data_IF_122459370808
#
_entry.id   IF_122459370808
#
_cell.length_a   1.000
_cell.length_b   1.000
_cell.length_c   1.000
_cell.angle_alpha   90.00
_cell.angle_beta   90.00
_cell.angle_gamma   90.00
#
_symmetry.space_group_name_H-M   'P 1'
#
loop_
_entity.id
_entity.type
_entity.pdbx_description
1 polymer ?
#
# COMPACT_ATOMS: atom_id res chain seq x y z
N UNK A 1 1.10 -11.31 -9.58
CA UNK A 1 1.12 -11.29 -8.03
C UNK A 1 0.34 -9.68 -8.30
N UNK A 2 -0.67 -8.66 -7.10
CA UNK A 2 -0.32 -7.73 -7.30
C UNK A 2 -0.14 -7.00 -5.80
N UNK A 3 0.11 -5.89 -5.48
CA UNK A 3 0.66 -5.39 -4.64
C UNK A 3 -0.41 -3.55 -4.13
N UNK A 4 -0.75 -3.95 -3.21
CA UNK A 4 -1.77 -2.64 -2.61
C UNK A 4 -0.99 -1.61 -2.19
N UNK A 5 -0.83 -0.16 -2.68
CA UNK A 5 -0.38 0.76 -2.33
C UNK A 5 -1.41 1.70 -1.25
N UNK A 6 -0.99 2.19 -0.56
CA UNK A 6 -2.21 2.86 0.87
C UNK A 6 -1.37 4.38 1.42
N UNK A 7 -0.03 4.05 1.02
CA UNK A 7 0.94 5.02 1.35
C UNK A 7 1.54 5.80 -0.03
N UNK A 8 2.77 6.16 0.44
CA UNK A 8 3.82 6.47 -0.72
C UNK A 8 3.72 6.03 -2.15
N UNK A 9 3.37 4.57 -1.92
CA UNK A 9 3.22 3.82 -3.08
C UNK A 9 2.82 4.24 -4.47
N UNK A 10 1.21 5.49 -3.72
CA UNK A 10 -0.12 5.50 -4.35
C UNK A 10 0.54 6.40 -5.52
N UNK A 11 1.65 7.00 -5.01
CA UNK A 11 2.63 8.03 -5.78
C UNK A 11 3.81 7.82 -6.38
N UNK A 12 4.37 6.78 -5.81
CA UNK A 12 5.43 6.44 -6.65
C UNK A 12 5.86 4.78 -6.28
N UNK A 13 5.45 4.14 -7.31
CA UNK A 13 5.67 3.07 -6.78
C UNK A 13 6.62 2.23 -6.76
N UNK A 14 7.98 2.42 -7.24
CA UNK A 14 9.67 2.14 -7.24
C UNK A 14 9.41 0.78 -8.10
N UNK A 15 8.77 -0.10 -8.64
CA UNK A 15 8.71 -1.10 -9.36
C UNK A 15 8.11 -1.27 -10.76
N UNK A 16 8.99 -1.96 -11.38
CA UNK A 16 8.21 -2.34 -12.84
C UNK A 16 6.72 -2.81 -12.61
N UNK A 17 4.94 -2.48 -13.23
CA UNK A 17 4.02 -3.27 -13.43
C UNK A 17 3.16 -2.83 -14.16
N UNK A 18 2.56 -4.32 -14.92
CA UNK A 18 1.97 -4.18 -15.78
C UNK A 18 0.46 -3.14 -16.10
N UNK A 19 -0.13 -3.28 -14.80
CA UNK A 19 -1.31 -2.66 -15.06
C UNK A 19 -1.36 -2.09 -12.80
N UNK A 20 -2.24 -0.73 -13.51
CA UNK A 20 -2.44 -0.16 -11.68
C UNK A 20 -4.29 -0.02 -11.94
N UNK A 21 -4.59 0.37 -10.49
CA UNK A 21 -6.19 -0.02 -10.73
C UNK A 21 -6.28 0.81 -9.16
N UNK A 22 -7.09 2.04 -9.61
CA UNK A 22 -7.88 3.08 -8.62
C UNK A 22 -8.59 1.96 -7.42
N UNK A 23 -8.58 1.51 -6.46
CA UNK A 23 -10.12 1.05 -5.80
C UNK A 23 -9.91 1.19 -3.74
N UNK A 24 -10.32 0.46 -3.53
CA UNK A 24 -9.93 0.24 -2.28
C UNK A 24 -9.89 -1.51 -1.65
N UNK A 25 -9.53 -0.91 -0.33
CA UNK A 25 -9.79 -2.61 0.86
C UNK A 25 -10.87 -2.18 1.66
N UNK A 26 -11.46 -3.20 2.20
CA UNK A 26 -11.94 -3.06 3.77
C UNK A 26 -12.19 -3.90 4.43
N UNK A 27 -12.06 -3.13 5.78
CA UNK A 27 -11.79 -3.38 6.96
C UNK A 27 -10.41 -3.18 7.67
N UNK A 28 -9.97 -2.20 7.24
CA UNK A 28 -8.47 -1.01 7.47
C UNK A 28 -9.07 0.18 7.73
N UNK A 29 -8.22 0.96 8.49
CA UNK A 29 -8.47 2.28 8.50
C UNK A 29 -6.50 2.48 8.43
N UNK A 30 -6.40 4.07 7.39
CA UNK A 30 -5.20 4.17 7.41
C UNK A 30 -5.01 5.58 8.51
N UNK A 31 -3.68 5.15 9.09
CA UNK A 31 -3.86 6.22 9.94
C UNK A 31 -2.20 6.68 10.23
N UNK A 32 -1.60 7.75 10.74
CA UNK A 32 -0.40 8.18 10.44
C UNK A 32 0.22 8.00 12.14
N UNK A 33 0.54 6.59 12.84
CA UNK A 33 0.63 5.79 13.91
C UNK A 33 2.14 5.32 13.43
N UNK A 34 3.05 5.02 12.87
CA UNK A 34 4.03 4.57 12.57
C UNK A 34 5.13 6.03 11.94
N UNK A 35 6.45 5.90 13.02
CA UNK A 35 7.27 6.24 13.38
C UNK A 35 7.86 6.31 12.29
N UNK A 36 8.74 7.22 11.55
CA UNK A 36 9.90 7.51 10.38
C UNK A 36 10.88 7.82 11.54
N UNK A 37 12.02 7.58 10.91
CA UNK A 37 13.27 8.32 11.78
C UNK A 37 13.94 8.55 10.51
N UNK A 38 14.06 8.25 9.71
CA UNK A 38 14.83 8.10 7.99
C UNK A 38 14.40 8.38 7.16
N UNK A 39 13.12 8.61 6.85
CA UNK A 39 12.55 9.67 5.69
C UNK A 39 11.96 10.56 6.03
N UNK A 40 10.91 10.43 7.28
CA UNK A 40 9.85 11.94 7.14
C UNK A 40 10.09 12.41 9.12
N UNK A 41 11.22 12.05 9.26
CA UNK A 41 11.64 12.71 10.38
C UNK A 41 13.26 12.61 10.70
N UNK A 42 14.13 12.53 11.55
CA UNK A 42 15.26 11.69 12.60
C UNK A 42 15.10 11.09 13.70
N UNK A 43 16.05 10.40 14.35
CA UNK A 43 15.82 9.29 15.28
C UNK A 43 15.59 10.08 16.47
N UNK A 44 15.56 11.71 16.56
CA UNK A 44 16.04 12.44 18.18
C UNK A 44 14.36 13.22 17.55
N UNK A 45 13.95 13.12 16.70
CA UNK A 45 12.69 14.30 16.27
C UNK A 45 12.04 13.62 15.04
N UNK A 46 11.32 11.90 15.51
CA UNK A 46 10.34 11.32 14.58
C UNK A 46 9.03 11.67 13.72
N UNK A 47 9.29 11.67 12.71
CA UNK A 47 8.01 11.75 11.70
C UNK A 47 6.96 10.67 12.07
N UNK A 48 6.19 11.38 11.44
CA UNK A 48 4.56 10.16 11.22
C UNK A 48 4.56 9.82 9.44
N UNK A 49 4.53 8.43 9.74
CA UNK A 49 4.04 7.66 8.31
C UNK A 49 2.63 7.25 8.57
N UNK A 50 2.19 6.73 7.19
CA UNK A 50 0.90 5.75 7.19
C UNK A 50 0.97 4.61 7.40
N UNK A 51 0.26 3.58 8.08
CA UNK A 51 0.21 2.49 8.20
C UNK A 51 -1.57 2.06 8.24
N UNK A 52 -1.38 0.79 8.10
CA UNK A 52 -3.03 0.28 8.10
C UNK A 52 -3.17 -0.13 9.56
N UNK A 53 -4.52 -0.36 10.04
CA UNK A 53 -4.82 -0.90 11.56
C UNK A 53 -6.46 -1.32 11.13
N UNK A 54 -6.17 -2.34 11.70
CA UNK A 54 -7.66 -3.24 11.77
C UNK A 54 -8.98 -2.39 12.15
N UNK A 55 -9.80 -2.12 11.40
CA UNK A 55 -10.86 -1.34 11.97
C UNK A 55 -12.33 -2.17 11.40
N UNK A 56 -13.36 -1.41 11.25
CA UNK A 56 -14.61 -2.16 10.73
C UNK A 56 -14.78 -2.88 9.68
N UNK A 57 -16.33 -4.32 10.09
CA UNK A 57 -15.31 -4.49 8.53
C UNK A 57 -15.68 -3.46 6.89
N UNK A 58 -16.67 -2.57 7.50
CA UNK A 58 -17.26 -1.49 6.38
C UNK A 58 -16.82 -0.38 6.30
N UNK A 59 -15.60 -0.09 7.13
CA UNK A 59 -14.92 1.01 6.63
C UNK A 59 -13.99 0.70 5.79
N UNK A 60 -13.65 1.48 4.81
CA UNK A 60 -12.83 1.53 3.46
C UNK A 60 -11.50 2.07 3.32
N UNK A 61 -10.66 1.85 3.24
CA UNK A 61 -8.94 2.55 2.40
C UNK A 61 -8.97 2.54 1.57
N UNK A 62 -8.99 3.53 0.50
CA UNK A 62 -8.73 3.62 -0.67
C UNK A 62 -6.84 3.99 -0.97
N UNK A 63 -6.78 3.39 -2.06
CA UNK A 63 -5.79 3.70 -2.29
C UNK A 63 -5.26 2.49 -4.46
N UNK A 64 -4.37 2.48 -4.21
CA UNK A 64 -4.22 1.68 -6.10
C UNK A 64 -3.69 0.56 -5.55
N UNK A 65 -3.78 -0.42 -6.66
CA UNK A 65 -3.35 -2.38 -6.50
C UNK A 65 -2.34 -1.75 -8.04
N UNK A 66 -1.60 -2.48 -7.93
CA UNK A 66 -0.32 -2.78 -9.20
C UNK A 66 -0.22 -4.19 -9.50
N UNK A 67 -0.62 -4.40 -10.82
CA UNK A 67 -0.30 -5.77 -10.92
C UNK A 67 1.05 -6.37 -11.38
N UNK A 68 1.76 -7.67 -11.36
CA UNK A 68 3.15 -7.72 -11.75
C UNK A 68 2.80 -9.00 -12.62
N UNK A 69 3.28 -9.64 -13.51
CA UNK A 69 2.63 -10.85 -13.57
C UNK A 69 3.61 -11.43 -14.01
N UNK A 70 5.04 -10.90 -14.71
CA UNK A 70 6.48 -11.98 -14.70
C UNK A 70 6.90 -12.11 -13.12
N UNK A 71 7.64 -13.44 -13.21
CA UNK A 71 7.80 -13.86 -11.78
C UNK A 71 9.22 -12.79 -11.03
N UNK A 72 10.09 -12.91 -12.25
CA UNK A 72 11.36 -12.08 -11.94
C UNK A 72 11.31 -10.68 -11.34
N UNK A 73 10.09 -9.86 -11.90
CA UNK A 73 9.50 -8.56 -11.80
C UNK A 73 9.04 -8.43 -10.34
N UNK A 74 8.21 -9.73 -10.07
CA UNK A 74 7.61 -9.85 -8.72
C UNK A 74 8.43 -9.97 -7.73
N UNK A 75 9.46 -10.63 -7.95
CA UNK A 75 10.93 -10.91 -6.94
C UNK A 75 11.57 -9.66 -6.81
N UNK A 76 11.86 -9.06 -7.87
CA UNK A 76 12.28 -7.61 -7.53
C UNK A 76 11.98 -6.36 -7.27
N UNK A 77 10.14 -6.40 -6.90
CA UNK A 77 9.22 -5.57 -6.58
C UNK A 77 9.34 -6.13 -5.16
N UNK A 78 9.01 -7.18 -4.36
CA UNK A 78 9.21 -7.74 -3.39
C UNK A 78 10.57 -7.26 -2.93
N UNK A 79 11.67 -7.78 -3.06
CA UNK A 79 12.95 -7.55 -2.76
C UNK A 79 13.23 -5.34 -2.79
N UNK A 80 12.59 -5.17 -3.47
CA UNK A 80 12.71 -3.56 -3.18
C UNK A 80 11.99 -3.24 -2.33
N UNK A 81 10.49 -3.39 -1.84
CA UNK A 81 9.60 -3.09 -0.54
C UNK A 81 10.22 -3.48 0.46
N UNK A 82 10.47 -4.84 0.65
CA UNK A 82 11.51 -5.37 1.76
C UNK A 82 12.46 -4.07 2.03
N UNK A 83 13.45 -4.26 1.10
CA UNK A 83 13.93 -2.50 1.83
C UNK A 83 13.46 -1.43 2.03
N UNK A 84 12.43 -0.70 1.26
CA UNK A 84 11.63 0.36 1.51
C UNK A 84 10.83 0.42 2.64
N UNK A 85 10.37 -0.69 2.97
CA UNK A 85 9.34 -0.98 4.05
C UNK A 85 9.89 -1.46 5.20
N UNK A 86 11.21 -1.52 5.35
CA UNK A 86 11.93 -2.14 6.32
C UNK A 86 11.16 -2.36 8.14
N UNK A 87 9.89 -1.69 8.11
CA UNK A 87 9.74 -1.34 9.57
C UNK A 87 7.94 -2.42 9.71
N UNK A 88 7.31 -2.78 8.60
CA UNK A 88 7.01 -3.45 8.41
C UNK A 88 6.48 -4.86 8.51
N UNK A 89 6.09 -5.73 9.46
CA UNK A 89 6.53 -6.89 9.95
C UNK A 89 5.91 -8.23 9.14
N UNK A 90 3.83 -7.70 8.84
CA UNK A 90 3.74 -8.62 8.18
C UNK A 90 3.10 -8.15 6.76
N UNK A 91 2.73 -9.37 6.39
CA UNK A 91 2.17 -9.00 4.76
C UNK A 91 0.76 -9.86 5.33
N UNK A 92 -0.28 -9.26 4.40
CA UNK A 92 -1.38 -10.09 4.05
C UNK A 92 -2.04 -10.02 2.77
N UNK A 93 -2.84 -10.73 2.32
CA UNK A 93 -3.80 -11.04 1.35
C UNK A 93 -5.10 -10.09 1.57
N UNK A 94 -5.48 -8.98 0.80
CA UNK A 94 -7.20 -8.71 1.15
C UNK A 94 -7.74 -8.91 -0.21
N UNK A 95 -9.36 -8.94 -0.03
CA UNK A 95 -9.97 -8.17 -1.49
C UNK A 95 -9.61 -6.99 -1.65
N UNK A 96 -9.66 -6.51 -3.16
CA UNK A 96 -9.61 -5.60 -3.61
C UNK A 96 -10.62 -5.04 -4.43
N UNK A 97 -10.87 -3.87 -4.17
CA UNK A 97 -12.80 -3.68 -4.90
C UNK A 97 -12.35 -2.05 -5.78
N UNK A 98 -12.84 -2.19 -6.74
CA UNK A 98 -12.81 -1.22 -8.15
C UNK A 98 -14.36 -0.74 -8.13
N UNK A 99 -14.55 0.71 -8.19
CA UNK A 99 -16.17 1.02 -8.10
C UNK A 99 -16.11 0.80 -9.79
N UNK A 100 -17.35 0.37 -10.31
CA UNK A 100 -18.06 0.76 -11.54
C UNK A 100 -18.85 1.80 -12.03
N UNK A 101 -18.22 2.57 -13.06
CA UNK A 101 -18.88 3.90 -13.59
C UNK A 101 -20.44 3.81 -14.11
N UNK A 102 -20.61 2.06 -13.95
CA UNK A 102 -22.25 2.21 -14.78
C UNK A 102 -23.49 2.73 -13.14
N UNK A 103 -22.97 3.19 -12.24
CA UNK A 103 -24.05 3.38 -11.10
C UNK A 103 -24.10 5.18 -10.92
N UNK A 104 -23.79 5.86 -12.48
CA UNK A 104 -23.67 7.60 -12.04
C UNK A 104 -24.26 7.88 -13.26
N UNK A 105 -25.48 7.32 -13.88
CA UNK A 105 -26.24 7.89 -14.44
C UNK A 105 -27.71 7.64 -14.06
#
# INVERSE_FOLDING_TARGET
MWVFGYGSLVWKAGFNFDERLVGFIKGYRRVFYQGSTDHRGTPEFPGRTVTLEPADPHEVCWGAAYKITKKEEQEIALTHLEVREKQYDKKAYVDFFTVSYHEIF
#
